data_IF_753457688007
#
_entry.id   IF_753457688007
#
_cell.length_a   1.000
_cell.length_b   1.000
_cell.length_c   1.000
_cell.angle_alpha   90.00
_cell.angle_beta   90.00
_cell.angle_gamma   90.00
#
_symmetry.space_group_name_H-M   'P 1'
#
loop_
_entity.id
_entity.type
_entity.pdbx_description
1 polymer ?
#
# COMPACT_ATOMS: atom_id res chain seq x y z
N UNK A 1 0.65 4.35 -22.60
CA UNK A 1 1.22 2.94 -21.96
C UNK A 1 0.52 2.52 -21.04
N UNK A 2 -0.53 3.26 -19.94
CA UNK A 2 -1.40 2.24 -18.65
C UNK A 2 -2.37 1.33 -19.44
N UNK A 3 -3.00 2.31 -20.35
CA UNK A 3 -3.52 1.29 -21.80
C UNK A 3 -3.16 -0.07 -22.43
N UNK A 4 -2.13 -0.08 -22.39
CA UNK A 4 -1.28 -1.12 -23.01
C UNK A 4 -0.50 -2.26 -21.74
N UNK A 5 -1.05 -1.61 -20.68
CA UNK A 5 -0.89 -2.47 -19.12
C UNK A 5 -2.16 -3.23 -18.73
N UNK A 6 -3.20 -2.28 -19.25
CA UNK A 6 -4.17 -2.96 -18.62
C UNK A 6 -4.79 -3.79 -19.50
N UNK A 7 -4.52 -3.93 -21.03
CA UNK A 7 -5.02 -4.94 -22.01
C UNK A 7 -5.25 -5.97 -21.08
N UNK A 8 -6.19 -6.96 -21.38
CA UNK A 8 -6.79 -8.62 -21.01
C UNK A 8 -5.37 -9.36 -21.66
N UNK A 9 -4.51 -10.31 -20.76
CA UNK A 9 -3.88 -11.17 -20.87
C UNK A 9 -1.92 -10.82 -20.81
N UNK A 10 -1.60 -10.05 -20.21
CA UNK A 10 -0.05 -9.35 -19.84
C UNK A 10 0.25 -9.69 -18.41
N UNK A 11 -0.97 -10.05 -17.57
CA UNK A 11 -0.35 -11.26 -16.15
C UNK A 11 0.17 -11.99 -16.01
N UNK A 12 1.28 -12.50 -15.41
CA UNK A 12 1.99 -13.42 -14.67
C UNK A 12 1.78 -13.53 -13.07
N UNK A 13 1.79 -14.74 -12.06
CA UNK A 13 1.85 -15.02 -11.45
C UNK A 13 3.10 -13.96 -10.30
N UNK A 14 3.99 -13.99 -10.83
CA UNK A 14 5.24 -13.11 -10.78
C UNK A 14 5.81 -12.15 -11.27
N UNK A 15 4.72 -11.11 -12.15
CA UNK A 15 5.24 -10.10 -12.86
C UNK A 15 4.16 -9.82 -14.09
N UNK A 16 4.86 -9.50 -15.25
CA UNK A 16 4.41 -9.16 -16.83
C UNK A 16 4.78 -10.75 -17.74
N UNK A 17 4.10 -10.73 -17.95
CA UNK A 17 4.42 -12.18 -19.74
C UNK A 17 5.57 -11.71 -20.33
N UNK A 18 5.78 -12.75 -20.63
CA UNK A 18 7.05 -12.48 -21.53
C UNK A 18 6.67 -11.59 -22.84
N UNK A 19 7.53 -10.63 -23.57
CA UNK A 19 6.74 -10.13 -24.62
C UNK A 19 6.21 -8.55 -24.25
N UNK A 20 5.49 -8.53 -23.05
CA UNK A 20 4.82 -7.38 -22.59
C UNK A 20 5.48 -6.08 -23.17
N UNK A 21 6.79 -6.18 -22.91
CA UNK A 21 7.66 -4.80 -23.09
C UNK A 21 7.55 -4.39 -24.33
N UNK A 22 7.47 -5.16 -25.51
CA UNK A 22 7.71 -5.22 -26.45
C UNK A 22 5.89 -5.06 -27.32
N UNK A 23 5.31 -5.23 -26.88
CA UNK A 23 3.75 -4.99 -26.98
C UNK A 23 3.86 -3.42 -26.56
N UNK A 24 3.92 -2.85 -25.37
CA UNK A 24 4.35 -1.53 -24.93
C UNK A 24 4.84 -0.31 -25.57
N UNK A 25 6.19 -1.24 -26.28
CA UNK A 25 7.00 -0.33 -27.03
C UNK A 25 6.19 -0.06 -28.25
N UNK A 26 5.75 -1.10 -29.15
CA UNK A 26 4.98 -0.99 -30.70
C UNK A 26 3.89 0.08 -30.32
N UNK A 27 3.00 0.15 -29.13
CA UNK A 27 1.69 0.82 -29.03
C UNK A 27 2.38 2.44 -28.68
N UNK A 28 3.81 2.46 -28.24
CA UNK A 28 4.41 3.71 -27.86
C UNK A 28 5.05 4.41 -29.19
N UNK A 29 5.39 2.94 -30.04
CA UNK A 29 6.06 3.61 -31.47
C UNK A 29 4.60 4.07 -32.00
N UNK A 30 3.66 3.72 -32.25
CA UNK A 30 2.37 3.95 -33.08
C UNK A 30 2.14 5.29 -32.60
N UNK A 31 1.88 5.84 -31.62
CA UNK A 31 1.66 6.84 -30.74
C UNK A 31 2.14 8.24 -30.61
N UNK A 32 3.83 7.63 -30.95
CA UNK A 32 4.99 8.39 -30.81
C UNK A 32 5.83 8.27 -31.75
N UNK A 33 5.44 8.32 -33.05
CA UNK A 33 6.28 7.83 -33.53
C UNK A 33 7.93 8.44 -33.87
N UNK A 34 9.26 7.85 -34.15
CA UNK A 34 10.32 8.69 -34.31
C UNK A 34 10.97 8.57 -32.98
N UNK A 35 10.19 8.68 -31.77
CA UNK A 35 10.84 9.06 -30.30
C UNK A 35 11.63 8.28 -29.99
N UNK A 36 12.08 6.35 -30.80
CA UNK A 36 12.95 5.73 -30.45
C UNK A 36 13.05 5.28 -29.09
N UNK A 37 11.65 5.40 -28.28
CA UNK A 37 11.52 4.59 -27.09
C UNK A 37 11.37 3.03 -26.78
N UNK A 38 12.80 2.10 -26.82
CA UNK A 38 12.63 0.77 -26.39
C UNK A 38 12.06 -0.27 -25.52
N UNK A 39 11.65 -1.16 -25.34
CA UNK A 39 11.14 -2.00 -24.68
C UNK A 39 12.20 -2.13 -23.17
N UNK A 40 13.61 -2.67 -23.86
CA UNK A 40 14.47 -2.40 -23.00
C UNK A 40 15.73 -1.17 -23.66
N UNK A 41 16.11 -0.33 -22.49
CA UNK A 41 15.77 -0.02 -21.11
C UNK A 41 14.67 0.64 -21.06
N UNK A 42 14.39 1.52 -21.34
CA UNK A 42 13.44 2.32 -21.58
C UNK A 42 12.43 2.51 -20.71
N UNK A 43 11.32 1.47 -21.09
CA UNK A 43 10.24 1.01 -20.58
C UNK A 43 10.10 0.54 -19.30
N UNK A 44 11.06 -0.84 -19.38
CA UNK A 44 11.25 -1.32 -18.26
C UNK A 44 11.96 -0.78 -17.34
N UNK A 45 12.98 0.27 -17.40
CA UNK A 45 13.34 1.06 -16.22
C UNK A 45 11.77 2.30 -15.95
N UNK A 46 11.01 2.49 -16.62
CA UNK A 46 10.32 3.47 -16.38
C UNK A 46 8.89 2.67 -15.30
N UNK A 47 8.73 1.35 -15.36
CA UNK A 47 7.37 0.56 -15.06
C UNK A 47 8.16 0.15 -13.79
N UNK A 48 9.09 -0.22 -13.62
CA UNK A 48 10.39 -0.28 -12.32
C UNK A 48 10.43 1.18 -11.01
N UNK A 49 10.39 2.30 -11.74
CA UNK A 49 10.21 3.24 -11.07
C UNK A 49 9.16 3.89 -10.90
N UNK A 50 8.15 3.79 -11.69
CA UNK A 50 6.92 3.75 -11.01
C UNK A 50 6.01 2.93 -10.28
N UNK A 51 6.42 1.35 -10.05
CA UNK A 51 6.25 0.93 -9.17
C UNK A 51 6.61 0.84 -7.55
N UNK A 52 8.50 1.63 -7.88
CA UNK A 52 8.82 1.76 -6.70
C UNK A 52 7.92 3.10 -5.60
N UNK A 53 7.62 3.85 -6.90
CA UNK A 53 6.99 4.91 -6.42
C UNK A 53 5.33 4.76 -5.67
N UNK A 54 4.69 3.85 -6.33
CA UNK A 54 3.56 3.21 -5.98
C UNK A 54 3.50 2.58 -4.66
N UNK A 55 4.12 2.05 -4.76
CA UNK A 55 4.70 1.03 -3.32
C UNK A 55 4.99 1.89 -1.90
N UNK A 56 5.54 3.15 -2.19
CA UNK A 56 6.27 3.96 -1.03
C UNK A 56 5.00 4.47 -0.79
N UNK A 57 4.22 5.46 -1.71
CA UNK A 57 2.75 6.41 -1.89
C UNK A 57 1.58 4.86 -1.19
N UNK A 58 1.51 4.00 -1.43
CA UNK A 58 0.63 2.79 -0.96
C UNK A 58 1.00 2.71 0.51
N UNK A 59 1.95 2.31 0.84
CA UNK A 59 2.60 1.65 2.52
C UNK A 59 2.46 3.20 3.59
N UNK A 60 2.54 4.73 2.77
CA UNK A 60 1.85 5.81 3.79
C UNK A 60 0.59 5.77 3.48
N UNK A 61 -0.32 5.11 2.82
CA UNK A 61 -1.73 5.48 2.79
C UNK A 61 -2.57 3.97 3.67
N UNK A 62 -1.43 2.87 3.33
CA UNK A 62 -2.65 1.54 3.81
C UNK A 62 -1.30 0.91 4.27
N UNK A 63 -0.50 1.49 5.20
CA UNK A 63 0.81 0.73 5.72
C UNK A 63 0.77 0.56 7.15
N UNK A 64 0.86 -0.26 8.39
CA UNK A 64 0.52 -0.29 9.57
C UNK A 64 0.83 1.20 10.44
N UNK A 65 0.10 1.61 11.10
CA UNK A 65 0.99 2.83 12.10
C UNK A 65 1.29 4.03 10.60
N UNK A 66 0.02 4.34 10.15
CA UNK A 66 0.50 5.24 9.47
C UNK A 66 -1.17 6.25 9.32
N UNK A 67 -1.36 5.79 10.37
CA UNK A 67 -2.70 6.95 11.03
C UNK A 67 -2.12 8.47 10.78
N UNK A 68 -2.82 9.18 10.23
CA UNK A 68 -2.33 10.37 9.83
C UNK A 68 -1.81 10.98 8.62
N UNK A 69 -1.95 9.79 7.78
CA UNK A 69 -1.93 10.70 6.00
C UNK A 69 -3.08 10.07 5.26
N UNK A 70 -3.01 10.73 4.46
CA UNK A 70 -4.43 10.71 3.62
C UNK A 70 -4.02 11.26 1.84
N UNK A 71 -5.27 11.22 1.13
CA UNK A 71 -4.89 11.19 -0.44
C UNK A 71 -6.16 12.41 -1.21
N UNK A 72 -4.91 13.95 -1.08
CA UNK A 72 -5.35 14.50 -2.16
C UNK A 72 -5.89 14.37 -3.23
N UNK A 73 -6.93 13.95 -3.77
CA UNK A 73 -7.69 13.75 -5.26
C UNK A 73 -7.50 14.64 -6.01
N UNK A 74 -7.33 16.40 -5.65
CA UNK A 74 -7.50 17.17 -6.56
C UNK A 74 -5.73 17.49 -6.99
N UNK A 75 -4.79 17.72 -6.17
CA UNK A 75 -3.59 17.84 -5.87
C UNK A 75 -2.68 16.55 -6.78
N UNK A 76 -3.38 14.74 -6.50
CA UNK A 76 -2.64 14.10 -6.66
C UNK A 76 -1.68 13.69 -5.95
N UNK A 77 -1.59 14.25 -4.35
CA UNK A 77 -0.18 13.71 -3.57
C UNK A 77 -0.60 13.40 -2.45
N UNK A 78 0.12 12.85 -1.46
CA UNK A 78 0.13 12.37 0.14
C UNK A 78 0.01 13.69 0.66
N UNK A 79 -0.81 13.74 1.44
CA UNK A 79 -1.18 15.03 2.43
C UNK A 79 -1.34 14.05 4.03
N UNK A 80 -0.45 14.75 5.05
CA UNK A 80 -0.71 14.77 6.03
C UNK A 80 0.00 15.78 6.80
N UNK A 81 -0.23 16.07 8.68
CA UNK A 81 0.46 17.08 9.46
C UNK A 81 2.07 17.37 9.30
N UNK A 82 2.22 18.41 9.11
CA UNK A 82 3.59 18.24 9.31
C UNK A 82 4.60 17.53 10.65
N UNK A 83 3.95 17.36 11.98
CA UNK A 83 4.57 16.15 12.94
C UNK A 83 4.07 14.82 12.09
N UNK A 84 3.04 14.31 11.39
CA UNK A 84 3.03 13.01 11.16
C UNK A 84 4.25 12.82 9.72
N UNK A 85 4.25 13.87 9.11
CA UNK A 85 5.66 13.21 8.17
C UNK A 85 7.01 13.60 9.05
N UNK A 86 7.36 14.63 9.85
CA UNK A 86 8.32 14.33 10.66
C UNK A 86 8.41 13.50 11.19
N UNK A 87 7.92 12.36 11.91
CA UNK A 87 8.17 11.00 12.71
C UNK A 87 8.24 10.52 11.56
N UNK A 88 7.29 10.25 10.66
CA UNK A 88 7.13 8.87 9.36
C UNK A 88 8.83 8.90 8.45
N UNK A 89 9.26 10.09 8.60
CA UNK A 89 10.79 9.92 7.38
C UNK A 89 11.44 9.58 8.75
N UNK A 90 11.46 9.74 9.99
CA UNK A 90 12.91 9.51 10.71
C UNK A 90 12.78 8.42 11.00
N UNK A 91 12.13 7.45 10.49
CA UNK A 91 12.13 5.70 10.58
C UNK A 91 12.93 5.97 9.44
N UNK A 92 13.87 5.07 9.68
CA UNK A 92 15.31 4.77 8.76
C UNK A 92 14.26 4.33 7.44
N UNK A 93 13.56 3.02 7.62
CA UNK A 93 12.78 2.47 6.02
C UNK A 93 12.10 3.03 5.38
N UNK A 94 11.57 4.74 5.82
CA UNK A 94 11.18 5.30 5.21
C UNK A 94 11.76 6.57 4.74
N UNK A 95 13.08 6.57 4.43
CA UNK A 95 13.70 7.60 4.06
C UNK A 95 13.39 8.40 2.43
N UNK A 96 13.15 6.91 1.81
CA UNK A 96 12.45 7.57 0.31
C UNK A 96 11.06 8.08 0.27
N UNK A 97 10.59 8.60 1.30
CA UNK A 97 9.25 8.64 1.69
C UNK A 97 9.26 10.48 1.51
N UNK A 98 9.83 11.15 1.95
CA UNK A 98 10.29 12.77 2.30
C UNK A 98 9.82 13.21 0.30
N UNK A 99 10.59 12.79 -0.14
CA UNK A 99 10.09 13.35 -1.49
C UNK A 99 8.72 13.35 -2.01
N UNK A 100 7.76 12.82 -1.39
CA UNK A 100 6.47 12.81 -1.77
C UNK A 100 5.39 13.61 -1.05
N UNK A 101 6.36 14.82 -0.09
CA UNK A 101 5.53 15.77 0.49
C UNK A 101 5.14 16.49 -0.30
N UNK A 102 6.15 16.52 -1.38
CA UNK A 102 5.56 17.89 -2.28
C UNK A 102 5.15 17.19 -4.01
N UNK A 103 5.09 16.28 -3.56
CA UNK A 103 5.50 14.50 -5.41
C UNK A 103 3.84 14.94 -5.61
N UNK A 104 3.34 15.47 -6.62
CA UNK A 104 2.22 14.92 -7.27
C UNK A 104 2.85 13.52 -7.83
N UNK A 105 1.85 12.06 -7.87
CA UNK A 105 1.35 11.21 -8.74
C UNK A 105 0.42 10.87 -9.30
N UNK A 106 -0.01 11.68 -10.48
CA UNK A 106 -1.26 12.03 -11.35
C UNK A 106 -1.85 10.56 -11.62
N UNK A 107 -1.19 9.33 -11.67
CA UNK A 107 -1.50 8.27 -12.32
C UNK A 107 -1.71 7.00 -10.65
N UNK A 108 -1.78 7.44 -9.59
CA UNK A 108 -1.70 6.39 -8.61
C UNK A 108 -2.83 5.58 -8.61
N UNK A 109 -4.30 5.65 -8.95
CA UNK A 109 -5.70 5.22 -9.24
C UNK A 109 -4.94 3.93 -10.10
N UNK A 110 -4.44 4.40 -11.49
CA UNK A 110 -4.12 3.01 -12.16
C UNK A 110 -3.32 2.51 -12.04
N UNK A 111 -2.09 3.07 -11.02
CA UNK A 111 -1.34 1.66 -10.33
C UNK A 111 -1.66 0.91 -9.49
N UNK A 112 -2.99 1.31 -8.56
CA UNK A 112 -3.38 0.73 -7.18
C UNK A 112 -4.10 -0.04 -8.56
N UNK A 113 -4.68 -0.66 -9.45
CA UNK A 113 -5.18 -1.26 -10.29
C UNK A 113 -4.10 -2.13 -10.73
N UNK A 114 -3.17 -1.82 -11.33
CA UNK A 114 -2.14 -2.35 -11.68
C UNK A 114 -1.59 -3.46 -10.86
N UNK A 115 -0.88 -2.64 -9.64
CA UNK A 115 -0.35 -3.20 -8.72
C UNK A 115 -0.58 -3.41 -7.70
N UNK A 116 -2.29 -3.27 -7.34
CA UNK A 116 -2.24 -3.45 -5.71
C UNK A 116 -2.84 -4.98 -5.27
N UNK A 117 -3.39 -5.53 -6.44
CA UNK A 117 -3.76 -7.13 -6.28
C UNK A 117 -2.46 -7.93 -5.83
N UNK A 118 -1.21 -7.69 -6.29
CA UNK A 118 0.63 -8.26 -5.51
C UNK A 118 0.11 -8.00 -4.07
N UNK A 119 0.33 -6.80 -3.92
CA UNK A 119 0.50 -6.03 -2.67
C UNK A 119 -0.64 -7.07 -1.46
N UNK A 120 -1.87 -6.72 -1.81
CA UNK A 120 -2.94 -7.59 -0.96
C UNK A 120 -2.47 -8.85 -0.59
N UNK A 121 -2.17 -9.51 -1.86
CA UNK A 121 -2.08 -10.88 -1.45
C UNK A 121 -0.66 -11.01 -0.97
N UNK A 122 0.72 -10.45 -1.21
CA UNK A 122 1.68 -10.90 -0.23
C UNK A 122 1.42 -10.40 0.99
N UNK A 123 0.53 -9.10 1.70
CA UNK A 123 0.11 -8.43 3.17
C UNK A 123 -0.58 -10.29 3.43
N UNK A 124 -1.43 -10.36 3.13
CA UNK A 124 -2.30 -11.90 3.62
C UNK A 124 -1.24 -12.93 3.73
N UNK A 125 -0.04 -13.53 3.00
CA UNK A 125 0.55 -14.11 3.17
C UNK A 125 1.59 -14.18 4.54
N UNK A 126 2.08 -12.52 4.70
CA UNK A 126 2.85 -12.18 5.76
C UNK A 126 2.17 -12.88 6.67
N UNK A 127 0.73 -12.34 7.15
CA UNK A 127 -0.01 -12.27 8.50
C UNK A 127 -0.49 -14.01 8.66
N UNK A 128 -0.07 -14.78 7.70
CA UNK A 128 -0.21 -16.17 7.94
C UNK A 128 0.63 -16.66 8.70
N UNK A 129 2.10 -16.11 8.34
CA UNK A 129 3.41 -16.65 8.75
C UNK A 129 3.69 -16.05 10.44
N UNK A 130 3.02 -15.48 10.95
CA UNK A 130 3.43 -14.25 12.08
C UNK A 130 2.70 -14.76 13.35
N UNK A 131 2.40 -15.89 13.08
CA UNK A 131 1.36 -16.92 15.01
C UNK A 131 1.77 -17.61 14.93
N UNK A 132 3.21 -17.61 15.98
CA UNK A 132 3.95 -18.51 16.39
C UNK A 132 4.58 -18.12 17.80
N UNK A 133 3.20 -18.30 19.03
CA UNK A 133 4.06 -18.08 20.25
C UNK A 133 4.27 -16.71 21.00
N UNK A 134 3.78 -16.71 21.73
CA UNK A 134 3.76 -15.80 23.02
C UNK A 134 4.59 -16.46 24.35
N UNK A 135 4.83 -15.38 25.03
CA UNK A 135 5.67 -15.37 26.55
C UNK A 135 6.05 -16.35 27.20
N UNK A 136 6.93 -16.99 27.58
CA UNK A 136 7.79 -17.49 28.60
C UNK A 136 7.96 -16.38 29.76
N UNK A 137 6.82 -15.75 31.02
CA UNK A 137 7.74 -15.30 31.83
C UNK A 137 7.46 -16.06 33.16
N UNK A 138 8.68 -16.76 33.46
CA UNK A 138 8.30 -17.62 34.87
C UNK A 138 8.62 -16.94 35.79
N UNK A 139 7.64 -17.16 37.17
CA UNK A 139 7.55 -16.75 38.17
C UNK A 139 6.77 -17.89 38.79
N UNK A 140 7.19 -18.97 40.11
CA UNK A 140 6.84 -19.47 41.14
C UNK A 140 6.09 -18.62 41.71
N UNK A 141 5.24 -19.07 42.63
CA UNK A 141 4.32 -20.47 43.48
C UNK A 141 3.13 -19.91 43.77
N UNK A 142 2.64 -21.12 43.70
CA UNK A 142 1.49 -21.47 44.94
C UNK A 142 0.55 -22.47 44.48
N UNK A 143 0.32 -23.70 45.03
CA UNK A 143 -0.78 -24.26 45.56
C UNK A 143 -2.06 -24.42 45.15
N UNK A 144 -2.55 -25.95 44.41
CA UNK A 144 -3.68 -26.82 44.82
C UNK A 144 -5.25 -25.79 44.93
N UNK A 145 -5.51 -26.30 44.20
CA UNK A 145 -6.94 -27.38 44.23
C UNK A 145 -7.89 -27.29 43.47
N UNK A 146 -8.36 -28.78 42.84
CA UNK A 146 -9.72 -28.95 41.98
C UNK A 146 -10.78 -28.42 42.18
N UNK A 147 -11.47 -28.44 41.03
CA UNK A 147 -13.05 -28.60 40.87
C UNK A 147 -13.47 -28.56 39.70
N UNK A 148 -14.21 -29.67 39.54
CA UNK A 148 -15.11 -29.31 38.18
C UNK A 148 -16.46 -28.96 37.70
N UNK A 149 -16.84 -28.15 36.66
CA UNK A 149 -18.37 -27.90 36.39
C UNK A 149 -18.03 -27.41 34.71
N UNK A 150 -19.29 -27.50 33.96
CA UNK A 150 -19.61 -27.32 33.01
C UNK A 150 -20.49 -25.74 33.06
N UNK A 151 -20.86 -25.02 32.11
CA UNK A 151 -21.78 -24.65 31.43
C UNK A 151 -21.01 -23.83 30.63
N UNK A 152 -22.40 -23.84 29.44
CA UNK A 152 -22.29 -22.91 27.96
C UNK A 152 -23.23 -21.98 28.34
N UNK A 153 -22.99 -20.52 28.16
CA UNK A 153 -23.76 -19.90 27.63
C UNK A 153 -23.32 -18.58 26.39
N UNK A 154 -23.92 -19.02 25.62
CA UNK A 154 -24.24 -17.98 24.55
C UNK A 154 -24.95 -16.26 25.24
N UNK A 155 -23.76 -15.10 24.41
CA UNK A 155 -24.28 -14.32 24.74
C UNK A 155 -23.62 -13.12 23.32
N UNK A 156 -24.60 -13.51 22.05
CA UNK A 156 -24.60 -12.21 21.62
C UNK A 156 -24.43 -10.85 21.55
N UNK A 157 -23.72 -10.10 21.15
CA UNK A 157 -23.61 -8.54 21.30
C UNK A 157 -22.86 -8.12 20.28
N UNK A 158 -23.99 -7.67 19.63
CA UNK A 158 -23.39 -6.98 18.11
C UNK A 158 -23.55 -5.27 19.07
N UNK A 159 -22.31 -5.15 18.30
CA UNK A 159 -21.90 -3.39 18.51
C UNK A 159 -21.86 -2.70 17.11
N UNK A 160 -22.93 -1.75 16.43
CA UNK A 160 -22.49 -1.53 15.05
C UNK A 160 -21.50 -0.19 15.01
N UNK A 161 -20.52 0.05 13.90
CA UNK A 161 -19.68 1.46 14.01
C UNK A 161 -20.34 2.63 13.80
N UNK A 162 -20.83 3.51 15.09
CA UNK A 162 -20.86 4.59 15.18
C UNK A 162 -19.88 5.50 14.21
N UNK A 163 -20.57 6.06 13.37
CA UNK A 163 -19.81 7.09 12.63
C UNK A 163 -19.33 8.58 13.23
N UNK A 164 -18.14 9.40 13.07
CA UNK A 164 -18.19 10.43 13.80
C UNK A 164 -16.90 11.28 12.20
N UNK A 165 -18.18 11.75 11.55
CA UNK A 165 -17.43 12.82 10.86
C UNK A 165 -17.48 14.39 11.75
N UNK A 166 -16.47 15.04 11.56
CA UNK A 166 -16.53 16.03 11.79
C UNK A 166 -15.67 17.20 10.95
N UNK A 167 -16.73 18.35 10.34
CA UNK A 167 -16.37 19.18 9.27
C UNK A 167 -16.13 19.76 10.40
N UNK A 168 -14.63 20.60 9.99
CA UNK A 168 -14.46 21.88 10.15
C UNK A 168 -13.05 22.53 9.47
N UNK A 169 -13.52 23.30 8.14
CA UNK A 169 -13.17 24.34 8.33
C UNK A 169 -11.93 25.03 9.10
N UNK A 170 -10.79 25.66 8.61
CA UNK A 170 -10.40 26.95 8.06
C UNK A 170 -8.95 26.84 7.49
N UNK A 171 -8.95 27.66 6.35
CA UNK A 171 -7.88 28.56 6.28
C UNK A 171 -6.43 27.83 6.32
N UNK A 172 -5.74 28.64 5.07
CA UNK A 172 -4.23 28.53 4.78
C UNK A 172 -4.00 29.56 3.83
N UNK A 173 -3.21 30.41 4.26
CA UNK A 173 -2.85 31.72 3.88
C UNK A 173 -2.04 31.81 2.50
N UNK A 174 -1.78 32.47 1.46
CA UNK A 174 -1.21 32.66 0.56
C UNK A 174 0.70 31.95 -0.29
#
# INVERSE_FOLDING_TARGET
MFHAVNTRNHRADNGFKLGFYNVVERELNVKLPGVGIKAKPHIESRIKTMKRDFNIVYDMLYGPNTNGFGWDNDKKCVVAEPPVWEEYIKISSHKGAAMFKHKSLPHFVELFIIFGKDRATRRNAQTTAEVVEELDKEGAENETKTGDGLDENDASLSFAPTHNIKTSSEECCS
#
